data_IF_913425684107
#
_entry.id   IF_913425684107
#
_cell.length_a   1.000
_cell.length_b   1.000
_cell.length_c   1.000
_cell.angle_alpha   90.00
_cell.angle_beta   90.00
_cell.angle_gamma   90.00
#
_symmetry.space_group_name_H-M   'P 1'
#
loop_
_entity.id
_entity.type
_entity.pdbx_description
1 polymer ?
#
# COMPACT_ATOMS: atom_id res chain seq x y z
N UNK A 1 -4.38 15.63 -25.23
CA UNK A 1 -4.99 15.13 -24.18
C UNK A 1 -4.27 14.74 -23.08
N UNK A 2 -3.78 15.76 -21.60
CA UNK A 2 -3.22 15.51 -20.75
C UNK A 2 -2.89 14.06 -20.39
N UNK A 3 -2.63 13.44 -19.71
CA UNK A 3 -1.95 12.00 -19.41
C UNK A 3 -3.04 12.02 -17.91
N UNK A 4 -3.63 11.06 -17.83
CA UNK A 4 -4.67 10.63 -16.41
C UNK A 4 -3.85 10.92 -15.30
N UNK A 5 -2.85 10.96 -15.40
CA UNK A 5 -1.79 11.31 -14.25
C UNK A 5 -1.81 13.15 -14.09
N UNK A 6 -1.62 13.58 -15.10
CA UNK A 6 -1.55 15.03 -14.87
C UNK A 6 -2.87 15.68 -14.67
N UNK A 7 -3.75 14.88 -15.12
CA UNK A 7 -5.26 15.38 -14.23
C UNK A 7 -5.77 14.94 -13.09
N UNK A 8 -4.97 13.56 -12.36
CA UNK A 8 -4.66 13.56 -10.84
C UNK A 8 -3.84 14.25 -9.76
N UNK A 9 -2.88 14.32 -10.72
CA UNK A 9 -2.08 15.94 -10.05
C UNK A 9 -2.33 16.65 -10.08
N UNK A 10 -3.37 17.51 -11.41
CA UNK A 10 -4.43 18.52 -10.82
C UNK A 10 -4.98 18.59 -9.68
N UNK A 11 -5.53 17.40 -9.90
CA UNK A 11 -6.90 17.49 -8.27
C UNK A 11 -6.06 17.37 -7.43
N UNK A 12 -5.15 16.89 -6.82
CA UNK A 12 -4.24 17.03 -5.93
C UNK A 12 -3.94 18.21 -5.10
N UNK A 13 -3.78 19.25 -6.16
CA UNK A 13 -3.25 20.85 -5.83
C UNK A 13 -4.61 21.66 -5.73
N UNK A 14 -5.28 21.19 -6.26
CA UNK A 14 -6.59 22.50 -6.04
C UNK A 14 -7.47 21.85 -4.89
N UNK A 15 -7.32 20.27 -5.04
CA UNK A 15 -8.32 20.20 -3.75
C UNK A 15 -7.57 19.13 -1.97
N UNK A 16 -6.74 19.64 -2.00
CA UNK A 16 -5.92 18.98 -0.58
C UNK A 16 -6.53 18.60 0.27
N UNK A 17 -8.37 18.98 0.99
CA UNK A 17 -9.02 18.43 1.63
C UNK A 17 -9.36 17.00 1.06
N UNK A 18 -9.27 16.39 -0.06
CA UNK A 18 -9.16 14.97 -0.67
C UNK A 18 -8.57 14.00 0.07
N UNK A 19 -7.52 14.34 0.52
CA UNK A 19 -6.61 13.43 1.22
C UNK A 19 -6.97 12.92 2.07
N UNK A 20 -6.96 11.36 2.33
CA UNK A 20 -7.56 11.01 2.96
C UNK A 20 -6.59 11.19 4.79
N UNK A 21 -7.63 11.88 5.32
CA UNK A 21 -7.17 12.08 6.52
C UNK A 21 -7.54 10.68 7.70
N UNK A 22 -7.55 9.43 7.41
CA UNK A 22 -7.36 8.44 8.85
C UNK A 22 -6.31 8.85 9.67
N UNK A 23 -7.07 9.15 11.28
CA UNK A 23 -6.43 9.37 12.61
C UNK A 23 -5.23 8.62 12.22
N UNK A 24 -4.07 9.60 12.13
CA UNK A 24 -2.61 9.16 12.49
C UNK A 24 -1.95 9.05 11.25
N UNK A 25 -2.32 9.63 9.91
CA UNK A 25 -1.61 9.53 8.63
C UNK A 25 -0.98 10.93 8.20
N UNK A 26 0.10 11.57 8.45
CA UNK A 26 0.75 12.21 7.99
C UNK A 26 0.20 13.08 5.88
N UNK A 27 -0.76 14.17 5.95
CA UNK A 27 -1.31 14.53 4.46
C UNK A 27 -0.50 14.57 3.81
N UNK A 28 -0.64 13.65 2.25
CA UNK A 28 -0.08 14.10 1.43
C UNK A 28 0.37 15.60 0.80
N UNK A 29 1.76 15.83 1.11
CA UNK A 29 2.50 16.91 0.53
C UNK A 29 2.30 16.81 -1.00
N UNK A 30 1.39 17.45 -1.12
CA UNK A 30 1.01 17.94 -3.08
C UNK A 30 2.31 18.28 -3.48
N UNK A 31 3.64 18.87 -3.06
CA UNK A 31 4.92 18.86 -3.36
C UNK A 31 5.68 17.72 -3.62
N UNK A 32 5.12 16.61 -3.39
CA UNK A 32 5.30 15.60 -3.24
C UNK A 32 4.45 14.18 -4.34
N UNK A 33 3.69 14.99 -5.22
CA UNK A 33 2.99 14.14 -5.55
C UNK A 33 3.24 13.30 -6.69
N UNK A 34 4.89 13.70 -7.68
CA UNK A 34 5.24 13.12 -8.80
C UNK A 34 6.01 11.40 -8.21
N UNK A 35 5.90 11.41 -6.61
CA UNK A 35 6.72 10.47 -6.31
C UNK A 35 5.80 9.31 -6.10
N UNK A 36 4.35 9.76 -5.88
CA UNK A 36 3.33 8.95 -5.59
C UNK A 36 2.53 9.03 -6.64
N UNK A 37 2.51 9.17 -8.24
CA UNK A 37 1.94 8.92 -9.56
C UNK A 37 2.73 7.78 -10.05
N UNK A 38 4.00 7.04 -10.04
CA UNK A 38 4.53 6.53 -10.76
C UNK A 38 4.13 4.50 -10.41
N UNK A 39 4.01 4.17 -10.53
CA UNK A 39 3.15 3.07 -10.60
C UNK A 39 4.85 1.89 -10.23
N UNK A 40 4.71 1.51 -8.67
CA UNK A 40 5.42 0.27 -8.27
C UNK A 40 5.05 -0.99 -9.09
N UNK A 41 6.24 -1.49 -10.18
CA UNK A 41 5.92 -2.57 -10.27
C UNK A 41 6.27 -3.82 -9.28
N UNK A 42 5.51 -4.89 -9.52
CA UNK A 42 5.72 -6.38 -8.79
C UNK A 42 6.71 -6.64 -9.32
N UNK A 43 8.16 -6.95 -8.35
CA UNK A 43 9.53 -7.33 -8.39
C UNK A 43 9.80 -8.42 -7.77
N UNK A 44 9.99 -9.38 -8.00
CA UNK A 44 10.07 -10.87 -7.27
C UNK A 44 11.71 -11.11 -6.54
N UNK A 45 12.25 -9.76 -7.04
CA UNK A 45 13.62 -9.51 -6.24
C UNK A 45 13.26 -8.36 -4.60
N UNK A 46 11.95 -8.21 -5.21
CA UNK A 46 11.71 -7.14 -3.89
C UNK A 46 10.48 -7.39 -2.87
N UNK A 47 10.69 -7.83 -1.95
CA UNK A 47 9.85 -8.73 -1.55
C UNK A 47 8.68 -7.44 -0.93
N UNK A 48 9.10 -6.25 -0.86
CA UNK A 48 8.40 -5.44 0.30
C UNK A 48 7.46 -4.75 -1.49
N UNK A 49 7.38 -4.89 -2.49
CA UNK A 49 6.93 -4.02 -3.60
C UNK A 49 5.49 -4.11 -3.56
N UNK A 50 4.69 -4.85 -3.25
CA UNK A 50 3.68 -4.93 -3.14
C UNK A 50 2.96 -4.28 -2.32
N UNK A 51 3.36 -4.14 -0.80
CA UNK A 51 3.24 -3.89 0.26
C UNK A 51 3.13 -2.06 -0.07
N UNK A 52 4.03 -1.58 -0.85
CA UNK A 52 4.58 -0.42 -0.90
C UNK A 52 3.49 0.30 -2.24
N UNK A 53 2.73 -0.85 -2.89
CA UNK A 53 1.87 -0.33 -3.45
C UNK A 53 0.82 -0.11 -3.07
N UNK A 54 0.49 -1.31 -2.70
CA UNK A 54 -0.76 -0.81 -1.52
C UNK A 54 -1.03 0.16 -0.38
N UNK A 55 0.01 0.37 -0.01
CA UNK A 55 -0.28 2.08 1.44
C UNK A 55 -0.05 3.30 0.16
N UNK A 56 0.71 2.88 -0.56
CA UNK A 56 0.52 3.86 -1.67
C UNK A 56 -0.79 3.89 -2.69
N UNK A 57 -1.63 3.01 -3.22
CA UNK A 57 -3.10 3.52 -3.53
C UNK A 57 -3.93 3.33 -2.04
N UNK A 58 -3.80 3.12 -0.94
CA UNK A 58 -4.79 3.37 0.28
C UNK A 58 -4.48 5.40 0.15
N UNK A 59 -3.56 6.11 0.08
CA UNK A 59 -3.03 7.28 0.41
C UNK A 59 -3.81 8.06 -1.03
N UNK A 60 -3.85 7.49 -2.43
CA UNK A 60 -4.51 7.68 -3.22
C UNK A 60 -6.34 7.93 -3.29
N UNK A 61 -6.89 6.49 -2.61
CA UNK A 61 -8.33 6.31 -2.31
C UNK A 61 -9.11 7.79 -2.38
N UNK A 62 -8.89 8.85 -1.78
CA UNK A 62 -9.54 10.08 -1.64
C UNK A 62 -9.71 10.86 -2.48
N UNK A 63 -8.11 11.22 -3.20
CA UNK A 63 -8.35 11.58 -4.78
C UNK A 63 -9.17 10.82 -5.79
N UNK A 64 -8.55 9.22 -5.36
CA UNK A 64 -9.47 8.98 -6.66
C UNK A 64 -11.09 9.07 -6.89
N UNK A 65 -11.67 8.66 -5.26
CA UNK A 65 -13.00 9.39 -5.06
C UNK A 65 -13.37 10.27 -5.83
N UNK A 66 -12.49 11.72 -5.28
CA UNK A 66 -12.75 13.16 -5.76
C UNK A 66 -12.58 13.32 -7.21
N UNK A 67 -11.52 12.55 -7.97
CA UNK A 67 -11.75 12.90 -9.69
C UNK A 67 -12.92 12.18 -10.09
N UNK A 68 -13.32 10.70 -9.54
CA UNK A 68 -14.67 10.13 -10.27
C UNK A 68 -15.37 11.30 -9.80
N UNK A 69 -16.11 11.84 -9.09
CA UNK A 69 -17.23 13.00 -8.84
C UNK A 69 -16.85 14.08 -9.30
N UNK A 70 -15.54 14.73 -9.75
CA UNK A 70 -15.20 15.60 -9.94
C UNK A 70 -15.52 15.13 -12.22
N UNK A 71 -14.81 13.95 -12.78
CA UNK A 71 -15.49 13.83 -13.94
C UNK A 71 -16.84 13.57 -14.11
N UNK A 72 -17.77 13.15 -13.02
CA UNK A 72 -19.04 12.69 -13.15
C UNK A 72 -19.52 14.21 -13.25
N UNK A 73 -19.38 15.18 -12.72
CA UNK A 73 -20.01 16.40 -12.76
C UNK A 73 -19.24 17.44 -14.07
N UNK A 74 -18.03 16.88 -15.05
CA UNK A 74 -17.67 17.48 -16.14
C UNK A 74 -19.20 17.11 -17.28
N UNK A 75 -19.50 18.32 -17.86
CA UNK A 75 -20.18 17.69 -19.24
C UNK A 75 -19.66 17.59 -20.93
N UNK A 76 -18.20 17.36 -20.46
CA UNK A 76 -17.48 17.12 -21.21
C UNK A 76 -17.49 15.66 -22.15
N UNK A 77 -17.77 15.04 -23.38
CA UNK A 77 -17.77 13.89 -23.45
C UNK A 77 -16.34 12.82 -22.94
N UNK A 78 -15.55 13.07 -22.87
CA UNK A 78 -14.39 12.52 -23.21
C UNK A 78 -14.39 12.06 -21.57
N UNK A 79 -14.59 13.21 -20.78
CA UNK A 79 -14.27 13.25 -19.21
C UNK A 79 -15.60 11.92 -18.82
N UNK A 80 -16.71 12.22 -19.43
CA UNK A 80 -17.83 11.36 -19.02
C UNK A 80 -17.18 9.69 -19.47
N UNK A 81 -16.76 9.75 -21.04
CA UNK A 81 -16.26 8.73 -20.96
C UNK A 81 -15.06 7.56 -20.13
N UNK A 82 -14.65 8.74 -19.07
CA UNK A 82 -13.11 8.49 -18.64
C UNK A 82 -13.62 8.18 -17.15
N UNK A 83 -15.04 8.63 -16.58
CA UNK A 83 -15.76 8.51 -15.59
C UNK A 83 -15.74 7.22 -15.77
N UNK A 84 -17.08 7.16 -16.97
CA UNK A 84 -17.54 5.40 -16.83
C UNK A 84 -16.01 4.15 -16.58
N UNK A 85 -15.16 4.52 -17.20
CA UNK A 85 -14.22 3.64 -17.15
C UNK A 85 -13.73 3.44 -16.01
N UNK A 86 -13.77 4.68 -15.40
CA UNK A 86 -12.54 4.66 -13.77
C UNK A 86 -13.75 3.44 -12.80
N UNK A 87 -15.28 4.36 -12.85
CA UNK A 87 -16.25 3.60 -12.51
C UNK A 87 -16.20 1.63 -12.01
N UNK A 88 -15.98 1.32 -13.73
CA UNK A 88 -15.81 0.09 -13.66
C UNK A 88 -14.71 -0.56 -12.94
N UNK A 89 -13.70 0.12 -12.97
CA UNK A 89 -12.55 -0.53 -12.54
C UNK A 89 -12.27 0.08 -10.90
N UNK A 90 -12.81 0.68 -10.43
CA UNK A 90 -13.04 1.28 -9.03
C UNK A 90 -13.35 0.10 -8.15
N UNK A 91 -12.10 0.02 -7.28
CA UNK A 91 -12.33 -0.82 -5.87
C UNK A 91 -13.48 -0.15 -4.77
N UNK A 92 -14.27 -1.71 -4.72
CA UNK A 92 -14.92 -1.72 -3.84
C UNK A 92 -14.87 -1.62 -2.06
N UNK A 93 -16.22 -0.95 -1.37
CA UNK A 93 -15.50 -0.80 -0.36
C UNK A 93 -15.16 -2.01 0.92
N UNK A 94 -15.24 -3.20 0.26
CA UNK A 94 -15.07 -4.10 0.91
C UNK A 94 -13.78 -4.60 0.70
N UNK A 95 -13.07 -4.56 -0.82
CA UNK A 95 -12.07 -4.73 -1.36
C UNK A 95 -10.97 -3.75 -0.52
N UNK A 96 -11.42 -1.93 -0.40
CA UNK A 96 -10.55 -1.32 0.44
C UNK A 96 -10.33 -2.34 1.91
N UNK A 97 -11.01 -2.77 2.47
CA UNK A 97 -10.90 -3.35 3.81
C UNK A 97 -10.12 -3.79 3.50
N UNK A 98 -10.10 -5.14 2.72
CA UNK A 98 -9.38 -5.85 2.64
C UNK A 98 -7.91 -5.75 2.33
N UNK A 99 -7.74 -4.70 1.53
CA UNK A 99 -6.76 -4.02 1.59
C UNK A 99 -5.72 -3.53 2.59
N UNK A 100 -6.60 -3.10 3.53
CA UNK A 100 -6.38 -2.07 4.70
C UNK A 100 -5.80 -3.45 5.46
N UNK A 101 -6.44 -4.33 5.66
CA UNK A 101 -5.99 -6.09 6.24
C UNK A 101 -5.04 -6.20 5.93
N UNK A 102 -4.72 -6.46 4.79
CA UNK A 102 -4.04 -6.81 4.52
C UNK A 102 -2.61 -6.63 4.04
N UNK A 103 -2.38 -4.98 4.20
CA UNK A 103 -1.11 -3.97 4.59
C UNK A 103 -0.98 -4.47 5.84
N UNK A 104 -1.98 -4.59 6.93
CA UNK A 104 -1.25 -4.88 8.43
C UNK A 104 -0.46 -6.07 8.62
N UNK A 105 -1.07 -7.13 7.79
CA UNK A 105 -0.35 -8.53 7.87
C UNK A 105 1.34 -8.07 6.82
N UNK A 106 1.08 -7.36 6.41
CA UNK A 106 2.46 -7.74 4.95
C UNK A 106 3.27 -6.81 5.74
N UNK A 107 2.81 -5.71 6.88
CA UNK A 107 3.90 -4.68 7.14
C UNK A 107 4.78 -5.28 8.10
N UNK A 108 4.92 -6.56 8.77
CA UNK A 108 5.33 -7.33 9.76
C UNK A 108 6.49 -7.88 8.80
N UNK A 109 6.34 -8.20 7.37
CA UNK A 109 7.41 -8.56 6.66
C UNK A 109 8.22 -7.43 6.17
N UNK A 110 7.62 -6.80 5.87
CA UNK A 110 8.15 -5.11 4.75
C UNK A 110 9.12 -5.06 6.12
N UNK A 111 8.89 -4.67 7.59
CA UNK A 111 10.27 -4.25 8.74
C UNK A 111 11.10 -5.65 9.11
N UNK A 112 10.89 -6.22 8.79
CA UNK A 112 11.79 -7.45 8.50
C UNK A 112 12.48 -7.80 7.56
N UNK A 113 12.27 -7.30 6.15
CA UNK A 113 13.15 -7.14 4.98
C UNK A 113 13.93 -5.75 5.35
N UNK A 114 13.31 -4.72 5.97
CA UNK A 114 13.92 -3.48 6.17
C UNK A 114 15.16 -3.72 7.02
N UNK A 115 15.19 -4.64 8.30
CA UNK A 115 15.82 -4.81 8.83
C UNK A 115 16.86 -5.93 8.05
N UNK A 116 16.77 -6.85 7.90
CA UNK A 116 17.73 -7.84 7.21
C UNK A 116 18.42 -7.25 6.40
N UNK A 117 17.80 -6.37 5.18
CA UNK A 117 18.12 -5.89 4.31
C UNK A 117 18.92 -4.32 4.65
N UNK A 118 18.92 -3.77 5.31
CA UNK A 118 19.87 -3.29 6.26
C UNK A 118 20.97 -3.64 7.00
N UNK A 119 21.42 -5.20 7.55
CA UNK A 119 22.19 -5.55 7.78
C UNK A 119 23.35 -5.42 6.60
N UNK A 120 24.34 -5.32 7.15
CA UNK A 120 25.86 -5.40 6.43
C UNK A 120 25.91 -6.98 5.81
N UNK A 121 26.16 -7.48 7.31
CA UNK A 121 26.45 -9.15 7.15
C UNK A 121 25.17 -9.83 7.94
N UNK A 122 23.83 -10.65 7.60
CA UNK A 122 22.88 -11.02 7.82
C UNK A 122 23.75 -12.13 8.22
N UNK A 123 23.68 -12.52 9.92
CA UNK A 123 24.09 -13.51 10.75
C UNK A 123 22.69 -14.49 10.86
N UNK A 124 23.15 -15.64 11.17
CA UNK A 124 21.71 -16.71 11.86
C UNK A 124 21.22 -16.69 12.85
N UNK A 125 21.82 -15.46 13.60
CA UNK A 125 21.60 -15.05 14.75
C UNK A 125 20.86 -14.29 14.59
N UNK A 126 20.58 -13.17 13.54
CA UNK A 126 19.31 -12.26 13.62
C UNK A 126 18.46 -12.60 12.80
N UNK A 127 18.74 -13.78 11.40
CA UNK A 127 17.57 -14.42 11.21
C UNK A 127 16.66 -15.02 11.70
N UNK A 128 16.79 -15.99 12.86
CA UNK A 128 16.34 -16.94 13.24
C UNK A 128 15.29 -16.09 14.22
N UNK A 129 15.47 -14.75 14.79
CA UNK A 129 14.44 -14.28 15.83
C UNK A 129 13.49 -13.90 14.76
N UNK A 130 14.30 -12.85 14.02
CA UNK A 130 13.06 -12.18 13.03
C UNK A 130 12.43 -13.44 12.61
N UNK A 131 12.58 -14.66 11.38
CA UNK A 131 11.70 -15.68 11.35
C UNK A 131 11.02 -16.32 12.62
N UNK A 132 11.44 -16.54 13.56
CA UNK A 132 10.51 -16.61 14.85
C UNK A 132 9.66 -15.61 14.90
N UNK A 133 9.76 -14.08 14.99
CA UNK A 133 8.72 -13.74 15.30
C UNK A 133 7.94 -13.17 14.42
N UNK A 134 8.24 -13.15 12.98
CA UNK A 134 7.32 -13.19 11.61
C UNK A 134 6.13 -14.43 12.18
N UNK A 135 7.10 -15.23 12.34
CA UNK A 135 5.90 -17.16 12.56
C UNK A 135 4.75 -16.66 13.65
N UNK A 136 4.70 -16.10 14.59
CA UNK A 136 4.13 -15.37 16.28
C UNK A 136 2.96 -15.01 15.69
N UNK A 137 3.28 -13.74 14.50
CA UNK A 137 2.03 -12.85 14.12
C UNK A 137 1.86 -13.61 12.62
N UNK A 138 2.14 -14.37 12.09
CA UNK A 138 1.04 -15.07 11.33
C UNK A 138 0.46 -16.64 11.58
N UNK A 139 0.67 -16.85 12.90
CA UNK A 139 0.30 -18.26 14.15
C UNK A 139 -1.50 -17.55 14.16
N UNK A 140 -2.25 -18.56 13.49
CA UNK A 140 -3.75 -18.22 13.80
C UNK A 140 -3.88 -18.50 15.70
N UNK A 141 -4.27 -17.71 16.04
CA UNK A 141 -4.85 -17.61 17.80
C UNK A 141 -5.32 -19.04 18.09
N UNK A 142 -5.98 -19.69 17.21
CA UNK A 142 -6.43 -21.23 17.56
C UNK A 142 -5.65 -22.03 17.83
N UNK A 143 -4.39 -22.04 17.32
CA UNK A 143 -3.22 -22.77 17.55
C UNK A 143 -2.56 -23.06 19.15
N UNK A 144 -2.62 -23.47 19.99
CA UNK A 144 -2.27 -24.08 20.70
C UNK A 144 -1.26 -25.07 20.72
N UNK A 145 0.15 -25.29 19.92
CA UNK A 145 0.73 -26.25 19.66
C UNK A 145 2.54 -25.83 19.83
N UNK A 146 3.10 -26.61 21.07
CA UNK A 146 4.61 -25.84 21.56
C UNK A 146 5.28 -26.56 20.48
N UNK A 147 5.24 -25.53 19.45
CA UNK A 147 6.61 -25.89 18.67
C UNK A 147 8.00 -25.50 19.46
N UNK A 148 8.34 -26.51 20.49
CA UNK A 148 9.30 -26.90 20.75
C UNK A 148 10.96 -26.62 19.75
N UNK A 149 11.72 -25.67 19.38
CA UNK A 149 12.95 -25.76 18.74
C UNK A 149 13.60 -26.10 19.10
N UNK A 150 13.68 -27.57 19.40
CA UNK A 150 15.19 -27.49 20.13
C UNK A 150 16.57 -27.57 19.24
N UNK A 151 17.28 -26.40 19.73
CA UNK A 151 18.64 -26.01 18.88
C UNK A 151 19.57 -27.31 19.02
N UNK A 152 19.83 -28.22 18.89
CA UNK A 152 21.21 -28.81 19.06
C UNK A 152 22.47 -28.17 18.51
N UNK A 153 23.28 -28.21 19.77
CA UNK A 153 23.94 -27.46 19.43
C UNK A 153 25.28 -29.09 19.00
N UNK A 154 26.21 -28.95 18.02
CA UNK A 154 27.70 -30.20 17.86
C UNK A 154 28.42 -29.17 18.55
#
# INVERSE_FOLDING_TARGET
MPKQSERLEKIQKDHPSFANNEEGEEPVDASKTSKYLNTIADVSTRWNSSYLAWNRLIKLKGYIKGLLNHLELESDPDSQKDAKRLRNIMITENEWSLILDLTEVLSHFADATNYLGGCKYCTYSSMNPTITEIMKWIRPSSSNNNFTVVFQSD
#
